data_IF_891097555329
#
_entry.id   IF_891097555329
#
_cell.length_a   1.000
_cell.length_b   1.000
_cell.length_c   1.000
_cell.angle_alpha   90.00
_cell.angle_beta   90.00
_cell.angle_gamma   90.00
#
_symmetry.space_group_name_H-M   'P 1'
#
loop_
_entity.id
_entity.type
_entity.pdbx_description
1 polymer ?
#
# COMPACT_ATOMS: atom_id res chain seq x y z
N UNK A 1 15.76 6.10 -11.33
CA UNK A 1 15.59 6.90 -10.21
C UNK A 1 15.90 6.18 -8.74
N UNK A 2 16.08 7.14 -7.51
CA UNK A 2 16.51 6.17 -6.40
C UNK A 2 14.96 6.28 -5.80
N UNK A 3 14.99 4.68 -4.96
CA UNK A 3 14.29 4.18 -4.42
C UNK A 3 13.97 5.13 -2.90
N UNK A 4 12.50 4.96 -2.51
CA UNK A 4 12.26 5.94 -1.06
C UNK A 4 12.87 4.86 -0.28
N UNK A 5 12.74 3.63 0.38
CA UNK A 5 13.14 3.31 0.97
C UNK A 5 14.59 2.09 0.34
N UNK A 6 15.31 1.57 1.17
CA UNK A 6 16.18 0.64 0.71
C UNK A 6 15.78 -0.72 0.29
N UNK A 7 16.22 -1.33 -0.41
CA UNK A 7 15.71 -2.70 -0.93
C UNK A 7 16.58 -3.49 -0.11
N UNK A 8 15.34 -4.53 0.61
CA UNK A 8 15.73 -5.75 1.61
C UNK A 8 16.15 -7.15 0.59
N UNK A 9 17.46 -7.86 1.26
CA UNK A 9 17.66 -9.01 0.96
C UNK A 9 16.89 -10.00 0.85
N UNK A 10 15.59 -10.24 0.70
CA UNK A 10 14.51 -11.07 0.17
C UNK A 10 13.70 -11.96 -0.65
N UNK A 11 14.41 -13.57 -0.62
CA UNK A 11 14.16 -14.35 -1.87
C UNK A 11 12.75 -15.64 -1.87
N UNK A 12 12.11 -14.71 -0.90
CA UNK A 12 10.68 -15.71 -0.33
C UNK A 12 9.63 -14.86 -2.13
N UNK A 13 8.90 -16.23 -2.26
CA UNK A 13 7.52 -16.43 -3.19
C UNK A 13 6.23 -16.58 -2.19
N UNK A 14 5.64 -15.86 -2.84
CA UNK A 14 3.74 -15.98 -2.35
C UNK A 14 2.61 -16.43 -4.10
N UNK A 15 2.01 -16.62 -3.43
CA UNK A 15 0.22 -17.01 -4.36
C UNK A 15 -0.14 -15.83 -4.41
N UNK A 16 0.90 -14.47 -4.39
CA UNK A 16 -0.17 -13.10 -4.93
C UNK A 16 -0.72 -13.04 -6.18
N UNK A 17 -1.75 -12.86 -6.29
CA UNK A 17 -2.43 -12.45 -7.91
C UNK A 17 -1.74 -11.43 -8.45
N UNK A 18 -1.09 -10.38 -7.72
CA UNK A 18 -0.54 -9.73 -8.83
C UNK A 18 0.92 -10.25 -9.50
N UNK A 19 1.62 -11.20 -8.75
CA UNK A 19 2.36 -12.00 -9.66
C UNK A 19 1.61 -12.62 -11.17
N UNK A 20 0.16 -12.86 -11.10
CA UNK A 20 -0.07 -13.19 -12.04
C UNK A 20 -0.68 -12.44 -12.82
N UNK A 21 -0.83 -11.05 -12.36
CA UNK A 21 -1.12 -10.51 -13.76
C UNK A 21 0.07 -9.36 -13.89
N UNK A 22 1.16 -9.61 -12.95
CA UNK A 22 2.51 -9.32 -13.88
C UNK A 22 3.03 -10.42 -14.97
N UNK A 23 2.57 -11.61 -14.49
CA UNK A 23 2.96 -12.99 -15.77
C UNK A 23 1.87 -12.10 -17.00
N UNK A 24 1.12 -11.98 -16.71
CA UNK A 24 0.08 -11.61 -17.71
C UNK A 24 0.29 -10.07 -18.98
N UNK A 25 0.27 -9.39 -18.20
CA UNK A 25 0.75 -8.23 -18.42
C UNK A 25 2.03 -7.35 -18.86
N UNK A 26 2.80 -7.85 -18.23
CA UNK A 26 4.29 -7.63 -18.61
C UNK A 26 5.07 -6.80 -19.63
N UNK A 27 4.56 -7.46 -20.69
CA UNK A 27 4.89 -7.12 -21.71
C UNK A 27 3.68 -6.15 -22.60
N UNK A 28 2.96 -5.89 -22.18
CA UNK A 28 1.77 -4.67 -22.64
C UNK A 28 2.03 -3.31 -22.28
N UNK A 29 1.66 -2.03 -23.23
CA UNK A 29 1.15 -1.11 -23.47
C UNK A 29 -0.35 -0.93 -22.64
N UNK A 30 -0.18 -0.30 -21.83
CA UNK A 30 -1.18 0.32 -21.60
C UNK A 30 -1.94 1.97 -22.25
N UNK A 31 -3.06 1.49 -22.67
CA UNK A 31 -3.66 2.92 -23.65
C UNK A 31 -4.15 3.47 -22.39
N UNK A 32 -3.59 4.97 -21.97
CA UNK A 32 -4.27 5.85 -20.94
C UNK A 32 -4.72 7.15 -21.09
N UNK A 33 -5.64 7.84 -21.36
CA UNK A 33 -5.29 9.16 -21.88
C UNK A 33 -5.04 10.62 -21.05
N UNK A 34 -4.75 11.06 -22.10
CA UNK A 34 -3.26 12.24 -21.44
C UNK A 34 -4.11 12.82 -20.15
N UNK A 35 -4.98 12.92 -19.34
CA UNK A 35 -5.12 13.21 -18.44
C UNK A 35 -5.09 12.00 -17.46
N UNK A 36 -5.16 11.16 -17.76
CA UNK A 36 -4.69 9.82 -17.11
C UNK A 36 -3.45 9.44 -16.75
N UNK A 37 -2.90 9.80 -18.00
CA UNK A 37 -1.43 9.53 -17.70
C UNK A 37 -0.84 10.37 -16.91
N UNK A 38 -1.20 12.01 -16.81
CA UNK A 38 -0.86 13.06 -15.92
C UNK A 38 -0.97 12.52 -14.25
N UNK A 39 -2.17 12.47 -14.42
CA UNK A 39 -2.62 11.68 -12.68
C UNK A 39 -2.09 10.65 -12.17
N UNK A 40 -2.23 9.49 -13.03
CA UNK A 40 -1.09 8.66 -12.47
C UNK A 40 0.38 8.44 -12.23
N UNK A 41 1.44 9.76 -13.19
CA UNK A 41 2.39 9.50 -12.68
C UNK A 41 2.66 10.22 -11.21
N UNK A 42 1.66 11.17 -10.92
CA UNK A 42 1.64 11.68 -9.70
C UNK A 42 1.22 10.98 -8.55
N UNK A 43 0.33 9.82 -8.99
CA UNK A 43 0.07 9.17 -7.72
C UNK A 43 0.86 8.16 -7.33
N UNK A 44 1.15 7.28 -8.48
CA UNK A 44 2.23 5.83 -8.23
C UNK A 44 3.22 6.16 -7.36
N UNK A 45 4.36 7.22 -7.55
CA UNK A 45 5.16 7.51 -6.32
C UNK A 45 4.71 7.14 -5.23
N UNK A 46 3.60 7.70 -5.17
CA UNK A 46 2.95 7.74 -3.47
C UNK A 46 3.09 6.01 -3.59
N UNK A 47 2.52 5.23 -4.09
CA UNK A 47 2.19 3.88 -3.79
C UNK A 47 3.36 3.01 -3.91
N UNK A 48 3.86 3.01 -4.94
CA UNK A 48 5.47 2.43 -5.15
C UNK A 48 5.86 2.99 -3.60
N UNK A 49 6.42 3.97 -2.82
CA UNK A 49 7.06 4.72 -1.66
C UNK A 49 6.07 3.69 -0.44
N UNK A 50 5.12 3.70 -0.43
CA UNK A 50 4.38 2.49 0.42
C UNK A 50 4.90 0.94 0.04
N UNK A 51 4.79 0.78 -0.65
CA UNK A 51 5.10 -0.67 -0.94
C UNK A 51 6.78 -0.95 -0.24
N UNK A 52 8.01 0.00 -0.83
CA UNK A 52 9.21 -0.17 -0.80
C UNK A 52 8.92 0.28 1.29
N UNK A 53 8.37 1.09 1.85
CA UNK A 53 8.28 0.92 3.07
C UNK A 53 7.69 0.08 3.73
N UNK A 54 6.64 -0.89 3.58
CA UNK A 54 5.86 -2.18 3.73
C UNK A 54 7.23 -3.32 3.70
N UNK A 55 7.48 -3.26 2.59
CA UNK A 55 8.90 -4.19 2.26
C UNK A 55 9.90 -4.24 3.65
N UNK A 56 10.42 -2.70 3.85
CA UNK A 56 11.58 -2.54 4.50
C UNK A 56 10.63 -2.90 6.21
N UNK A 57 9.72 -2.52 6.34
CA UNK A 57 9.06 -2.70 7.74
C UNK A 57 8.72 -4.14 8.01
N UNK A 58 8.41 -4.99 7.26
CA UNK A 58 7.82 -6.26 7.50
C UNK A 58 9.03 -7.55 7.51
N UNK A 59 9.96 -6.99 6.81
CA UNK A 59 11.29 -7.31 6.69
C UNK A 59 12.18 -7.24 7.74
N UNK A 60 12.03 -5.99 8.20
CA UNK A 60 12.65 -6.12 9.77
C UNK A 60 12.04 -6.60 10.61
N UNK A 61 10.87 -6.86 10.88
CA UNK A 61 9.66 -7.36 11.81
C UNK A 61 10.08 -9.10 11.59
N UNK A 62 10.19 -9.60 10.30
CA UNK A 62 10.60 -11.28 10.34
C UNK A 62 11.91 -11.53 10.85
N UNK A 63 13.08 -10.60 10.78
CA UNK A 63 14.10 -11.02 11.79
C UNK A 63 13.97 -10.31 12.98
N UNK A 64 12.88 -9.81 13.55
CA UNK A 64 12.98 -9.97 15.10
C UNK A 64 12.74 -11.17 16.00
N UNK A 65 13.35 -11.65 16.97
CA UNK A 65 13.17 -12.43 17.96
C UNK A 65 11.76 -12.49 18.31
N UNK A 66 10.92 -13.50 17.97
CA UNK A 66 9.16 -13.22 18.45
C UNK A 66 9.55 -14.37 19.16
N UNK A 67 8.03 -13.74 20.38
CA UNK A 67 7.39 -14.58 20.56
C UNK A 67 7.00 -15.82 21.05
N UNK A 68 7.23 -17.41 21.44
CA UNK A 68 6.62 -18.68 20.70
C UNK A 68 5.52 -18.24 20.34
N UNK A 69 4.24 -17.47 21.06
CA UNK A 69 3.05 -17.51 20.67
C UNK A 69 2.62 -16.86 19.71
N UNK A 70 3.88 -15.98 19.19
CA UNK A 70 3.96 -15.34 17.65
C UNK A 70 4.35 -16.26 16.43
N UNK A 71 5.18 -17.28 16.69
CA UNK A 71 5.59 -17.87 15.61
C UNK A 71 5.02 -18.18 14.26
N UNK A 72 3.76 -18.05 13.96
CA UNK A 72 3.20 -17.72 13.04
C UNK A 72 3.31 -16.55 12.31
N UNK A 73 3.79 -15.54 13.18
CA UNK A 73 3.53 -14.37 12.43
C UNK A 73 4.91 -13.68 11.83
N UNK A 74 5.62 -14.76 12.20
CA UNK A 74 7.04 -14.97 11.41
C UNK A 74 6.65 -14.55 9.44
N UNK A 75 5.98 -16.38 9.59
CA UNK A 75 5.88 -16.83 8.27
C UNK A 75 5.14 -15.48 7.59
N UNK A 76 3.91 -15.19 8.25
CA UNK A 76 3.01 -13.79 7.62
C UNK A 76 3.90 -12.89 7.50
N UNK A 77 4.95 -12.25 8.25
CA UNK A 77 5.54 -11.04 7.68
C UNK A 77 5.87 -11.33 6.23
N UNK A 78 6.80 -12.75 5.99
CA UNK A 78 7.84 -13.21 5.35
C UNK A 78 7.05 -12.67 3.80
N UNK A 79 5.98 -13.89 3.97
CA UNK A 79 4.91 -13.65 2.77
C UNK A 79 4.42 -12.17 2.34
N UNK A 80 3.99 -11.58 3.52
CA UNK A 80 3.72 -10.13 2.99
C UNK A 80 4.57 -9.45 2.50
N UNK A 81 5.93 -9.30 2.48
CA UNK A 81 7.08 -8.94 2.30
C UNK A 81 7.11 -9.17 0.49
N UNK A 82 7.05 -10.90 0.16
CA UNK A 82 7.10 -11.65 -1.14
C UNK A 82 5.45 -10.65 -1.63
N UNK A 83 4.81 -10.23 -0.91
CA UNK A 83 3.38 -10.01 -2.34
C UNK A 83 3.81 -8.10 -1.96
N UNK A 84 4.56 -8.09 -1.40
CA UNK A 84 4.94 -6.26 -1.27
C UNK A 84 6.47 -6.14 -2.38
N UNK A 85 6.84 -6.69 -3.00
CA UNK A 85 7.49 -6.97 -3.91
C UNK A 85 6.96 -7.05 -5.30
N UNK A 86 5.71 -7.99 -5.42
CA UNK A 86 4.65 -8.02 -6.54
C UNK A 86 4.51 -6.73 -6.55
N UNK A 87 3.99 -6.51 -5.41
CA UNK A 87 2.94 -4.80 -5.96
C UNK A 87 4.25 -3.50 -6.10
N UNK A 88 5.28 -3.61 -5.68
CA UNK A 88 6.13 -2.66 -5.85
C UNK A 88 6.49 -2.76 -7.92
N UNK A 89 6.80 -3.86 -7.97
CA UNK A 89 7.26 -4.28 -9.35
C UNK A 89 6.33 -3.99 -10.77
N UNK A 90 4.99 -4.60 -10.21
CA UNK A 90 3.47 -4.40 -11.00
C UNK A 90 3.47 -2.61 -10.94
N UNK A 91 3.60 -1.76 -9.89
CA UNK A 91 3.26 -0.43 -9.78
C UNK A 91 4.62 0.62 -10.36
N UNK A 92 5.66 -0.13 -10.52
CA UNK A 92 6.54 0.51 -11.36
C UNK A 92 7.00 0.33 -12.81
N UNK A 93 6.07 -1.17 -12.90
CA UNK A 93 6.08 -1.23 -14.10
C UNK A 93 5.04 -0.28 -14.95
N UNK A 94 4.04 -0.44 -14.35
CA UNK A 94 2.82 1.08 -14.95
C UNK A 94 2.98 2.50 -14.77
N UNK A 95 4.64 2.75 -14.02
CA UNK A 95 4.95 3.85 -14.12
C UNK A 95 6.29 4.39 -15.44
N UNK A 96 6.83 3.21 -15.35
CA UNK A 96 7.73 2.99 -16.70
C UNK A 96 7.16 3.61 -17.92
N UNK A 97 5.63 3.34 -18.01
CA UNK A 97 5.23 3.77 -18.93
C UNK A 97 4.17 4.89 -19.09
N UNK A 98 4.70 6.30 -17.89
CA UNK A 98 4.41 7.28 -17.87
C UNK A 98 5.62 8.32 -18.33
N UNK A 99 5.07 9.45 -18.43
CA UNK A 99 6.19 10.52 -18.33
C UNK A 99 6.02 11.03 -16.98
N UNK A 100 7.41 11.37 -16.40
CA UNK A 100 7.67 11.62 -14.88
C UNK A 100 7.36 12.92 -14.74
N UNK A 101 6.51 13.44 -13.58
CA UNK A 101 6.63 14.84 -13.40
C UNK A 101 7.92 15.73 -13.05
N UNK A 102 7.79 16.85 -13.20
CA UNK A 102 9.23 17.66 -13.07
C UNK A 102 9.71 17.87 -11.10
N UNK A 103 8.42 17.62 -10.35
CA UNK A 103 8.36 17.55 -9.11
C UNK A 103 8.59 16.24 -8.38
N UNK A 104 8.38 14.97 -8.88
CA UNK A 104 8.32 13.45 -8.55
C UNK A 104 9.60 13.49 -7.43
N UNK A 105 10.54 14.38 -7.62
CA UNK A 105 11.35 14.02 -5.82
C UNK A 105 10.61 14.48 -4.76
N UNK A 106 10.00 15.79 -5.20
CA UNK A 106 9.24 16.66 -3.99
C UNK A 106 8.06 15.77 -3.20
N UNK A 107 7.40 14.56 -4.20
CA UNK A 107 6.08 13.32 -4.23
C UNK A 107 6.82 12.69 -3.49
N UNK A 108 7.82 11.79 -3.55
CA UNK A 108 8.42 10.80 -3.46
C UNK A 108 8.65 11.05 -1.45
N UNK A 109 9.51 12.18 -1.63
CA UNK A 109 10.15 13.08 -0.05
C UNK A 109 8.77 13.24 0.75
N UNK A 110 7.43 13.24 0.66
CA UNK A 110 6.69 14.20 1.29
C UNK A 110 5.73 12.27 1.70
N UNK A 111 6.09 11.36 0.56
CA UNK A 111 5.94 9.85 0.57
C UNK A 111 6.18 9.08 1.99
N UNK A 112 7.89 9.01 1.79
CA UNK A 112 9.13 8.86 2.68
C UNK A 112 8.67 9.30 4.01
N UNK A 113 8.80 10.73 4.33
CA UNK A 113 8.58 11.13 5.25
C UNK A 113 7.56 10.89 6.10
N UNK A 114 6.22 10.63 5.39
CA UNK A 114 5.16 10.05 6.16
C UNK A 114 5.16 8.86 6.37
N UNK A 115 5.22 7.60 5.77
CA UNK A 115 5.72 6.32 6.20
C UNK A 115 7.02 6.27 6.91
N UNK A 116 7.97 6.65 7.28
CA UNK A 116 9.27 6.54 8.00
C UNK A 116 8.69 7.62 9.50
N UNK A 117 7.30 8.10 9.28
CA UNK A 117 6.78 8.77 10.84
C UNK A 117 5.97 7.31 11.63
N UNK A 118 5.43 6.44 10.38
CA UNK A 118 5.16 5.07 10.78
C UNK A 118 5.74 4.33 11.50
N UNK A 119 7.10 4.12 11.23
CA UNK A 119 7.77 2.85 12.01
C UNK A 119 8.52 3.12 13.06
N UNK A 120 8.05 4.20 14.38
CA UNK A 120 8.34 4.64 15.40
C UNK A 120 7.39 3.76 16.71
N UNK A 121 6.80 2.51 16.36
CA UNK A 121 6.23 1.70 17.72
C UNK A 121 6.93 0.97 18.28
N UNK A 122 6.57 1.17 19.68
CA UNK A 122 7.12 0.24 20.54
C UNK A 122 7.08 -0.99 21.07
N UNK A 123 5.53 -1.72 20.46
CA UNK A 123 5.08 -2.98 20.92
C UNK A 123 4.77 -3.43 19.89
N UNK A 124 4.85 -4.78 19.40
CA UNK A 124 3.88 -6.04 18.96
C UNK A 124 2.86 -5.11 17.81
N UNK A 125 1.88 -5.43 19.27
CA UNK A 125 0.30 -5.27 18.89
C UNK A 125 0.05 -4.21 18.50
N UNK A 126 1.10 -2.74 18.61
CA UNK A 126 0.48 -1.57 18.17
C UNK A 126 1.13 -1.65 16.29
N UNK A 127 2.18 -2.67 16.52
CA UNK A 127 2.68 -2.77 14.96
C UNK A 127 1.54 -3.43 14.27
N UNK A 128 1.01 -4.17 14.69
CA UNK A 128 0.17 -5.29 13.74
C UNK A 128 -0.86 -4.53 14.14
N UNK A 129 -1.65 -3.73 14.38
CA UNK A 129 -2.50 -2.78 14.42
C UNK A 129 -2.27 -1.69 13.57
N UNK A 130 -1.19 -1.20 13.59
CA UNK A 130 -0.67 -0.10 12.58
C UNK A 130 -1.06 -0.45 10.95
N UNK A 131 -0.15 -1.92 10.65
CA UNK A 131 -0.57 -2.26 9.86
C UNK A 131 -1.82 -2.52 9.17
N UNK A 132 -3.07 -3.45 10.05
CA UNK A 132 -4.33 -3.08 9.43
C UNK A 132 -5.13 -2.26 9.43
N UNK A 133 -4.84 -0.90 10.12
CA UNK A 133 -5.34 0.17 9.74
C UNK A 133 -4.52 0.61 8.45
N UNK A 134 -3.61 0.46 8.39
CA UNK A 134 -3.31 1.24 6.84
C UNK A 134 -3.64 0.77 5.69
N UNK A 135 -3.13 -0.88 5.70
CA UNK A 135 -3.50 -1.74 4.68
C UNK A 135 -5.38 -1.44 4.17
N UNK A 136 -6.06 -1.50 5.58
CA UNK A 136 -7.33 -1.38 5.22
C UNK A 136 -7.57 -0.06 4.65
N UNK A 137 -6.62 0.78 4.59
CA UNK A 137 -7.13 2.38 3.96
C UNK A 137 -6.68 2.27 2.48
N UNK A 138 -5.81 0.99 2.05
CA UNK A 138 -4.90 1.17 0.82
C UNK A 138 -6.01 0.23 0.03
N UNK A 139 -6.94 -0.81 1.05
CA UNK A 139 -7.93 -1.53 0.18
C UNK A 139 -9.31 -0.49 0.05
N UNK A 140 -9.06 0.74 0.50
CA UNK A 140 -10.83 1.84 0.44
C UNK A 140 -9.74 2.78 -1.24
N UNK A 141 -8.76 2.66 -1.34
CA UNK A 141 -7.93 3.32 -2.27
C UNK A 141 -7.99 3.16 -3.45
N UNK A 142 -8.11 1.50 -3.34
CA UNK A 142 -7.39 0.10 -4.48
C UNK A 142 -8.90 0.08 -4.93
N UNK A 143 -10.16 0.35 -4.18
CA UNK A 143 -11.77 0.23 -4.34
C UNK A 143 -11.93 1.23 -5.13
N UNK A 144 -11.32 2.50 -4.61
CA UNK A 144 -11.83 3.85 -5.16
C UNK A 144 -11.37 3.92 -6.68
N UNK A 145 -9.96 3.45 -6.85
CA UNK A 145 -9.24 3.19 -8.11
C UNK A 145 -9.85 2.42 -9.08
N UNK A 146 -9.87 1.11 -8.49
CA UNK A 146 -11.24 0.15 -9.18
C UNK A 146 -12.75 0.72 -9.72
N UNK A 147 -13.04 1.65 -9.22
CA UNK A 147 -14.32 2.19 -9.38
C UNK A 147 -14.32 3.15 -10.31
N UNK A 148 -13.06 4.03 -10.37
CA UNK A 148 -12.49 5.39 -11.48
C UNK A 148 -12.89 5.27 -12.37
N UNK A 149 -12.71 6.53 -13.42
CA UNK A 149 -12.92 6.54 -14.53
C UNK A 149 -12.36 6.05 -15.85
N UNK A 150 -11.50 5.07 -15.27
CA UNK A 150 -11.04 3.88 -16.09
C UNK A 150 -11.73 2.55 -16.75
N UNK A 151 -11.69 1.99 -17.67
CA UNK A 151 -12.86 0.93 -18.10
C UNK A 151 -12.47 -0.11 -17.02
N UNK A 152 -13.58 -0.80 -16.57
CA UNK A 152 -13.30 -2.03 -15.86
C UNK A 152 -12.50 -3.10 -15.88
N UNK A 153 -12.07 -3.39 -17.53
CA UNK A 153 -11.35 -4.05 -17.84
C UNK A 153 -9.94 -3.63 -18.56
N UNK A 154 -9.59 -2.60 -17.89
CA UNK A 154 -8.24 -1.86 -17.77
C UNK A 154 -6.85 -2.72 -17.22
N UNK A 155 -6.06 -3.11 -18.04
CA UNK A 155 -4.88 -3.79 -16.94
C UNK A 155 -4.51 -3.38 -15.56
N UNK A 156 -4.88 -1.94 -15.15
CA UNK A 156 -4.37 -1.09 -13.88
C UNK A 156 -5.61 -1.39 -13.04
N UNK A 157 -6.61 -1.23 -13.86
CA UNK A 157 -7.85 -1.88 -13.18
C UNK A 157 -8.28 -2.84 -12.32
N UNK A 158 -7.87 -3.97 -13.21
CA UNK A 158 -7.01 -5.37 -12.65
C UNK A 158 -5.99 -5.56 -11.77
N UNK A 159 -5.20 -5.10 -11.61
CA UNK A 159 -4.25 -4.46 -10.79
C UNK A 159 -4.49 -4.04 -9.52
N UNK A 160 -5.27 -3.03 -9.65
CA UNK A 160 -5.99 -2.68 -8.04
C UNK A 160 -6.83 -3.18 -7.59
N UNK A 161 -7.30 -4.21 -8.10
CA UNK A 161 -8.09 -5.38 -7.43
C UNK A 161 -7.35 -6.47 -6.86
N UNK A 162 -5.96 -7.24 -7.41
CA UNK A 162 -5.43 -7.82 -6.98
C UNK A 162 -4.60 -7.21 -6.27
N UNK A 163 -3.80 -6.32 -5.99
CA UNK A 163 -3.66 -5.52 -4.94
C UNK A 163 -4.47 -5.47 -3.51
N UNK A 164 -5.62 -4.87 -4.14
CA UNK A 164 -6.87 -4.95 -3.07
C UNK A 164 -7.39 -6.40 -2.71
N UNK A 165 -7.22 -7.66 -3.21
CA UNK A 165 -7.47 -8.84 -2.19
C UNK A 165 -5.73 -9.17 -1.45
N UNK A 166 -4.85 -8.67 -1.80
CA UNK A 166 -3.35 -8.92 -1.07
C UNK A 166 -3.87 -8.45 0.55
N UNK A 167 -4.14 -6.68 0.47
CA UNK A 167 -4.06 -6.05 1.49
C UNK A 167 -5.44 -6.68 2.30
N UNK A 168 -5.68 -7.19 1.71
CA UNK A 168 -7.76 -7.35 2.67
C UNK A 168 -7.35 -8.63 3.52
N UNK A 169 -6.04 -9.71 2.84
CA UNK A 169 -5.23 -10.80 3.43
C UNK A 169 -4.22 -10.32 4.78
N UNK A 170 -3.67 -9.03 4.23
CA UNK A 170 -3.04 -8.63 4.91
C UNK A 170 -3.29 -8.04 6.57
N UNK A 171 -4.62 -7.30 6.09
CA UNK A 171 -5.42 -6.98 7.37
C UNK A 171 -6.04 -8.34 8.01
N UNK A 172 -6.64 -9.43 7.75
CA UNK A 172 -6.86 -10.39 8.06
C UNK A 172 -5.89 -10.80 9.28
N UNK A 173 -4.80 -10.85 8.70
CA UNK A 173 -3.16 -11.43 9.51
C UNK A 173 -3.15 -10.57 10.61
N UNK A 174 -3.04 -9.44 10.25
CA UNK A 174 -2.33 -8.12 11.30
C UNK A 174 -3.16 -8.00 12.32
N UNK A 175 -5.03 -7.96 11.76
CA UNK A 175 -5.88 -8.01 13.17
C UNK A 175 -5.64 -9.57 13.95
N UNK A 176 -5.70 -10.10 13.32
CA UNK A 176 -5.25 -11.38 14.41
C UNK A 176 -4.29 -11.48 15.08
N UNK A 177 -3.17 -11.02 14.66
CA UNK A 177 -2.40 -11.28 15.69
C UNK A 177 -2.21 -10.05 17.13
N UNK A 178 -2.35 -8.58 16.41
CA UNK A 178 -2.87 -7.76 17.31
C UNK A 178 -3.86 -7.91 18.63
N UNK A 179 -4.95 -8.66 18.20
CA UNK A 179 -5.77 -9.03 19.09
C UNK A 179 -5.51 -10.28 19.80
N UNK A 180 -4.63 -11.08 19.51
CA UNK A 180 -4.03 -12.18 20.62
C UNK A 180 -2.96 -11.44 21.48
N UNK A 181 -2.45 -10.45 21.10
CA UNK A 181 -1.64 -9.72 21.78
C UNK A 181 -2.24 -8.78 22.93
N UNK A 182 -3.99 -9.21 23.05
CA UNK A 182 -4.90 -8.07 23.96
C UNK A 182 -5.09 -6.56 23.23
N UNK A 183 -4.48 -6.45 22.14
CA UNK A 183 -4.92 -4.99 21.71
C UNK A 183 -6.07 -4.51 21.70
N UNK A 184 -6.04 -3.25 22.62
CA UNK A 184 -7.68 -2.51 22.84
C UNK A 184 -8.44 -1.85 21.80
N UNK A 185 -9.09 -1.94 21.62
CA UNK A 185 -10.30 -1.58 20.59
C UNK A 185 -10.91 0.20 20.40
N UNK A 186 -10.71 0.86 21.73
CA UNK A 186 -10.49 1.91 21.90
C UNK A 186 -9.25 2.74 21.15
N UNK A 187 -7.96 2.05 21.69
CA UNK A 187 -6.80 2.38 21.00
C UNK A 187 -6.81 2.41 19.27
N UNK A 188 -7.44 0.77 19.50
CA UNK A 188 -7.46 0.84 17.44
C UNK A 188 -8.31 1.83 16.68
N UNK A 189 -8.99 2.36 17.46
CA UNK A 189 -10.22 4.03 17.08
C UNK A 189 -9.56 4.70 16.91
N UNK A 190 -8.24 5.25 17.89
CA UNK A 190 -7.63 5.71 18.11
C UNK A 190 -6.65 6.08 16.92
N UNK A 191 -5.87 4.79 17.14
CA UNK A 191 -4.86 4.68 15.81
C UNK A 191 -5.30 4.80 14.49
N UNK A 192 -6.58 4.12 14.31
CA UNK A 192 -7.25 4.23 13.09
C UNK A 192 -7.80 5.71 12.69
N UNK A 193 -8.16 6.61 13.23
CA UNK A 193 -8.32 7.66 13.20
C UNK A 193 -6.63 8.63 13.12
N UNK A 194 -6.24 8.54 13.79
CA UNK A 194 -4.26 9.17 13.43
C UNK A 194 -4.00 8.78 12.44
N UNK A 195 -4.11 7.50 11.71
CA UNK A 195 -3.39 7.15 10.62
C UNK A 195 -4.21 7.48 9.02
N UNK A 196 -5.36 7.72 9.43
CA UNK A 196 -6.83 8.03 8.65
C UNK A 196 -6.21 9.96 8.16
N UNK A 197 -6.20 10.53 9.46
CA UNK A 197 -5.75 12.06 9.27
C UNK A 197 -4.64 11.78 8.09
N UNK A 198 -3.12 11.35 8.71
CA UNK A 198 -2.36 11.40 8.13
C UNK A 198 -2.31 11.28 6.61
N UNK A 199 -2.49 9.74 6.08
CA UNK A 199 -2.91 9.65 5.15
C UNK A 199 -3.28 10.51 4.13
N UNK A 200 -4.99 11.11 4.47
CA UNK A 200 -5.47 12.07 3.91
C UNK A 200 -4.18 12.97 3.93
N UNK A 201 -3.76 13.63 4.64
CA UNK A 201 -3.00 14.42 3.91
C UNK A 201 -1.77 14.44 3.21
N UNK A 202 -1.28 13.34 3.07
CA UNK A 202 -0.75 13.05 2.38
C UNK A 202 -0.96 13.00 0.87
N UNK A 203 -2.22 12.11 0.48
CA UNK A 203 -2.89 11.95 -0.45
C UNK A 203 -3.11 13.62 -0.94
N UNK A 204 -4.18 13.84 -0.33
CA UNK A 204 -4.41 15.67 -0.54
C UNK A 204 -3.78 16.75 -1.28
N UNK A 205 -2.50 16.61 -0.90
CA UNK A 205 -1.06 16.75 -1.79
C UNK A 205 -1.57 16.34 -3.77
N UNK A 206 -1.86 15.82 -4.01
CA UNK A 206 -2.07 15.11 -5.32
C UNK A 206 -3.79 14.77 -5.22
N UNK A 207 -4.39 16.01 -4.78
CA UNK A 207 -6.16 15.99 -4.71
C UNK A 207 -6.35 15.63 -6.43
N UNK A 208 -5.79 17.02 -7.57
CA UNK A 208 -6.58 16.95 -8.36
C UNK A 208 -5.94 15.84 -9.17
N UNK A 209 -5.14 14.98 -9.25
CA UNK A 209 -5.12 13.86 -9.59
C UNK A 209 -6.04 13.10 -9.52
N UNK A 210 -6.35 12.54 -8.19
CA UNK A 210 -7.34 11.89 -7.82
C UNK A 210 -8.72 12.06 -8.94
N UNK A 211 -8.81 13.18 -8.58
CA UNK A 211 -10.49 13.87 -9.06
C UNK A 211 -10.66 13.62 -10.74
N UNK A 212 -9.06 14.16 -11.22
CA UNK A 212 -8.92 13.49 -12.74
C UNK A 212 -9.24 12.31 -12.99
N UNK A 213 -8.82 11.12 -12.21
CA UNK A 213 -9.52 9.42 -12.08
C UNK A 213 -10.91 9.72 -11.77
N UNK A 214 -11.64 10.63 -11.33
CA UNK A 214 -13.13 10.25 -10.49
C UNK A 214 -13.00 9.61 -9.23
N UNK A 215 -11.86 9.95 -8.69
CA UNK A 215 -12.03 9.79 -7.00
C UNK A 215 -12.15 11.27 -5.92
N UNK A 216 -12.82 11.05 -5.09
CA UNK A 216 -13.06 11.81 -4.60
C UNK A 216 -12.31 11.68 -2.83
N UNK A 217 -11.33 12.11 -2.50
CA UNK A 217 -10.61 11.70 -1.43
C UNK A 217 -11.42 11.45 -0.27
N UNK A 218 -12.85 12.34 -0.14
CA UNK A 218 -13.56 12.80 1.10
C UNK A 218 -14.51 11.48 1.02
N UNK A 219 -14.85 10.19 0.20
CA UNK A 219 -15.26 9.52 0.45
C UNK A 219 -14.70 8.31 0.19
N UNK A 220 -13.37 8.35 0.65
CA UNK A 220 -12.24 7.38 1.36
C UNK A 220 -11.74 7.32 2.53
N UNK A 221 -12.38 8.11 3.26
CA UNK A 221 -11.74 8.70 4.84
C UNK A 221 -13.09 8.75 5.47
N UNK A 222 -14.52 8.80 4.86
CA UNK A 222 -15.86 9.03 5.03
C UNK A 222 -15.62 7.44 6.15
N UNK A 223 -15.72 8.15 7.49
CA UNK A 223 -16.22 6.87 8.39
C UNK A 223 -17.50 6.37 8.36
N UNK A 224 -17.66 5.25 7.13
CA UNK A 224 -18.64 4.03 7.52
C UNK A 224 -18.52 3.64 8.94
N UNK A 225 -19.29 4.27 9.53
CA UNK A 225 -19.59 3.54 11.33
C UNK A 225 -20.02 2.09 10.88
N UNK A 226 -19.46 1.18 11.06
CA UNK A 226 -20.02 -0.34 10.83
C UNK A 226 -19.95 -1.03 12.17
#
# INVERSE_FOLDING_TARGET
>A
MKPCFPAVPFEGVSESPVKYWLHEYRNTIFEFTQPQKIALSRLLPLLVCGEQSSQWVFYNESQRELPQTLSSAQSDFERIVADEQYHEDALEFVQSQLEQPSDVVAIKRRSQRFFASLGSRNTFEEHFAQIACLDALVCKIMLNLEKGRLDPHHPFVLLCRSIKQDEARHVTAAKKHALALGYDRARWQALNTLISQKLFKLLNTEREAFETLGITLEHIFEARES
#
